data_IF_923205901538
#
_entry.id   IF_923205901538
#
_cell.length_a   1.000
_cell.length_b   1.000
_cell.length_c   1.000
_cell.angle_alpha   90.00
_cell.angle_beta   90.00
_cell.angle_gamma   90.00
#
_symmetry.space_group_name_H-M   'P 1'
#
loop_
_entity.id
_entity.type
_entity.pdbx_description
1 polymer ?
#
# COMPACT_ATOMS: atom_id res chain seq x y z
N UNK A 1 -1.71 6.84 6.06
CA UNK A 1 -0.26 7.54 6.36
C UNK A 1 0.15 8.61 6.08
N UNK A 2 0.43 9.19 4.96
CA UNK A 2 0.51 10.35 4.32
C UNK A 2 0.34 11.75 5.58
N UNK A 3 -1.27 11.45 4.85
CA UNK A 3 -1.58 12.60 6.11
C UNK A 3 -1.54 12.32 7.19
N UNK A 4 -1.63 11.73 8.07
CA UNK A 4 -1.65 11.53 9.57
C UNK A 4 0.35 11.54 9.77
N UNK A 5 1.10 11.65 8.77
CA UNK A 5 2.38 11.72 8.91
C UNK A 5 3.01 13.12 9.05
N UNK A 6 1.74 13.74 7.98
CA UNK A 6 1.62 15.10 7.99
C UNK A 6 1.07 16.02 8.54
N UNK A 7 0.10 15.37 9.66
CA UNK A 7 -0.90 15.72 10.95
C UNK A 7 -1.71 16.47 10.21
N UNK A 8 -2.19 15.86 9.38
CA UNK A 8 -3.44 16.85 8.02
C UNK A 8 -4.88 16.40 8.95
N UNK A 9 -6.11 17.47 9.20
CA UNK A 9 -7.19 16.88 8.98
C UNK A 9 -7.34 16.26 7.34
N UNK A 10 -8.52 15.16 7.70
CA UNK A 10 -8.84 14.67 6.55
C UNK A 10 -10.07 14.01 7.02
N UNK A 11 -11.15 13.61 6.17
CA UNK A 11 -12.37 12.82 5.97
C UNK A 11 -12.25 11.43 4.86
N UNK A 12 -12.61 10.41 5.07
CA UNK A 12 -12.90 9.56 4.73
C UNK A 12 -13.99 9.39 3.32
N UNK A 13 -14.05 9.14 2.49
CA UNK A 13 -15.21 8.90 1.34
C UNK A 13 -14.66 7.34 0.60
N UNK A 14 -15.90 6.83 1.56
CA UNK A 14 -15.81 5.57 0.47
C UNK A 14 -16.49 5.41 -0.72
N UNK A 15 -15.61 4.43 -1.59
CA UNK A 15 -16.44 4.42 -2.90
C UNK A 15 -16.15 3.04 -3.18
N UNK A 16 -16.95 2.07 -3.90
CA UNK A 16 -17.32 1.05 -4.48
C UNK A 16 -15.80 1.00 -5.49
N UNK A 17 -15.30 -0.26 -5.77
CA UNK A 17 -13.79 -0.36 -6.78
C UNK A 17 -14.84 0.21 -8.17
N UNK A 18 -15.77 -0.87 -8.52
CA UNK A 18 -16.51 -0.49 -10.01
C UNK A 18 -16.76 1.20 -10.25
N UNK A 19 -16.66 2.04 -9.29
CA UNK A 19 -16.82 3.40 -9.48
C UNK A 19 -16.13 4.47 -9.08
N UNK A 20 -14.99 3.85 -8.91
CA UNK A 20 -13.97 4.48 -8.88
C UNK A 20 -13.19 5.12 -10.61
N UNK A 21 -13.65 4.46 -11.32
CA UNK A 21 -13.12 5.64 -12.59
C UNK A 21 -14.70 6.63 -13.09
N UNK A 22 -15.60 5.82 -12.52
CA UNK A 22 -16.88 7.05 -12.85
C UNK A 22 -16.31 8.41 -11.91
N UNK A 23 -16.23 8.34 -10.67
CA UNK A 23 -15.68 9.06 -9.61
C UNK A 23 -15.16 9.67 -10.45
N UNK A 24 -13.44 9.56 -10.42
CA UNK A 24 -12.83 10.11 -10.59
C UNK A 24 -12.94 11.17 -11.64
N UNK A 25 -13.49 11.16 -12.56
CA UNK A 25 -13.80 11.35 -13.88
C UNK A 25 -14.36 12.54 -13.62
N UNK A 26 -15.87 12.10 -12.79
CA UNK A 26 -16.60 13.12 -12.16
C UNK A 26 -16.32 14.44 -11.40
N UNK A 27 -14.99 13.98 -10.44
CA UNK A 27 -14.06 15.21 -9.50
C UNK A 27 -13.11 15.87 -10.39
N UNK A 28 -12.94 14.91 -11.92
CA UNK A 28 -11.39 15.49 -12.22
C UNK A 28 -10.66 15.18 -11.91
N UNK A 29 -10.43 14.27 -11.11
CA UNK A 29 -9.10 13.22 -11.25
C UNK A 29 -8.27 12.34 -12.10
N UNK A 30 -6.93 13.05 -12.18
CA UNK A 30 -6.21 12.47 -13.12
C UNK A 30 -5.77 10.86 -13.34
N UNK A 31 -5.58 10.62 -14.55
CA UNK A 31 -5.47 9.07 -14.31
C UNK A 31 -4.00 8.42 -13.90
N UNK A 32 -3.83 7.07 -13.42
CA UNK A 32 -3.02 7.10 -12.50
C UNK A 32 -1.79 5.93 -13.30
N UNK A 33 -2.57 5.48 -14.87
CA UNK A 33 -1.65 5.15 -15.75
C UNK A 33 -2.87 4.51 -16.98
N UNK A 34 -2.48 3.26 -17.87
CA UNK A 34 -3.27 3.30 -18.81
C UNK A 34 -4.06 1.66 -18.58
N UNK A 35 -4.86 1.45 -19.31
CA UNK A 35 -5.59 -0.08 -19.14
C UNK A 35 -4.65 -0.74 -20.25
N UNK A 36 -5.07 -2.11 -20.21
CA UNK A 36 -4.44 -2.86 -21.03
C UNK A 36 -4.13 -3.36 -22.55
N UNK A 37 -5.50 -2.34 -22.88
CA UNK A 37 -5.69 -2.08 -24.24
C UNK A 37 -4.34 -0.93 -25.05
N UNK A 38 -3.43 -0.80 -24.07
CA UNK A 38 -2.47 0.26 -23.95
C UNK A 38 -2.92 2.11 -24.19
N UNK A 39 -4.17 2.36 -24.36
CA UNK A 39 -4.63 3.69 -25.07
C UNK A 39 -5.79 3.47 -24.02
N UNK A 40 -6.46 3.36 -23.08
CA UNK A 40 -7.29 3.78 -22.45
C UNK A 40 -7.02 4.20 -21.28
N UNK A 41 -7.57 5.21 -20.35
CA UNK A 41 -6.77 5.88 -19.38
C UNK A 41 -7.40 4.68 -17.95
N UNK A 42 -6.00 4.50 -17.10
CA UNK A 42 -6.85 3.75 -16.16
C UNK A 42 -6.81 4.88 -14.65
N UNK A 43 -7.92 4.52 -14.08
CA UNK A 43 -8.01 5.50 -12.73
C UNK A 43 -7.94 4.48 -11.05
N UNK A 44 -7.35 4.56 -10.56
CA UNK A 44 -7.42 3.99 -9.35
C UNK A 44 -6.96 4.87 -8.26
N UNK A 45 -7.53 4.34 -6.98
CA UNK A 45 -7.50 5.10 -5.41
C UNK A 45 -5.61 5.04 -5.10
N UNK A 46 -5.08 5.81 -4.35
CA UNK A 46 -5.68 7.08 -3.49
C UNK A 46 -6.19 7.97 -4.58
N UNK A 47 -7.22 8.87 -4.18
CA UNK A 47 -7.30 10.09 -4.57
C UNK A 47 -7.83 11.25 -3.36
N UNK A 48 -7.30 12.22 -3.24
CA UNK A 48 -7.88 13.43 -2.54
C UNK A 48 -8.21 14.88 -3.31
N UNK A 49 -9.04 15.13 -2.63
CA UNK A 49 -9.27 16.42 -2.73
C UNK A 49 -9.34 17.58 -2.07
N UNK A 50 -8.44 18.45 -2.13
CA UNK A 50 -8.18 19.27 -1.37
C UNK A 50 -9.08 20.55 -1.01
N UNK A 51 -9.85 21.21 -0.33
CA UNK A 51 -10.95 22.21 -0.16
C UNK A 51 -9.95 23.50 -0.05
N UNK A 52 -8.87 23.36 0.46
CA UNK A 52 -8.28 24.68 1.12
C UNK A 52 -7.05 25.47 -0.42
N UNK A 53 -7.02 24.70 -1.30
CA UNK A 53 -6.67 24.74 -2.58
C UNK A 53 -7.31 24.52 -3.47
N UNK A 54 -8.24 23.88 -3.62
CA UNK A 54 -8.99 23.15 -4.97
C UNK A 54 -8.44 21.98 -5.67
N UNK A 55 -7.08 21.64 -5.30
CA UNK A 55 -6.73 21.03 -5.70
C UNK A 55 -7.62 18.79 -5.53
N UNK A 56 -7.32 18.60 -6.83
CA UNK A 56 -7.80 16.87 -7.09
C UNK A 56 -6.40 16.64 -7.58
N UNK A 57 -5.71 15.47 -6.76
CA UNK A 57 -4.94 14.85 -6.67
C UNK A 57 -4.96 13.48 -6.90
N UNK A 58 -4.55 12.70 -7.90
CA UNK A 58 -4.37 11.15 -7.65
C UNK A 58 -3.01 10.55 -7.71
N UNK A 59 -3.09 9.60 -7.62
CA UNK A 59 -1.67 8.36 -7.38
C UNK A 59 -0.70 9.08 -6.25
N UNK A 60 -0.43 7.83 -5.27
CA UNK A 60 -0.14 7.93 -4.12
C UNK A 60 1.64 8.96 -4.00
N UNK A 61 2.17 8.97 -4.53
CA UNK A 61 3.88 9.47 -4.37
C UNK A 61 3.31 10.87 -5.23
N UNK A 62 2.50 11.21 -6.46
CA UNK A 62 2.35 12.50 -6.72
C UNK A 62 1.23 13.19 -5.63
N UNK A 63 0.63 12.68 -4.67
CA UNK A 63 0.10 13.20 -3.38
C UNK A 63 0.65 13.42 -2.22
N UNK A 64 1.79 12.58 -2.26
CA UNK A 64 2.58 12.72 -0.77
C UNK A 64 3.63 13.82 -1.38
N UNK A 65 4.19 14.07 -2.70
CA UNK A 65 4.73 15.25 -3.09
C UNK A 65 3.84 16.47 -2.97
N UNK A 66 2.63 16.30 -3.63
CA UNK A 66 1.38 17.79 -3.77
C UNK A 66 1.47 17.47 -2.01
N UNK A 67 1.20 16.84 -1.11
CA UNK A 67 1.22 17.26 0.72
C UNK A 67 2.32 17.76 1.51
N UNK A 68 3.78 17.53 0.52
CA UNK A 68 5.01 18.26 0.80
C UNK A 68 4.96 19.66 0.71
N UNK A 69 4.54 19.91 -0.80
CA UNK A 69 4.58 21.06 -1.43
C UNK A 69 3.49 22.29 -0.69
N UNK A 70 2.46 21.46 -0.83
CA UNK A 70 1.42 22.81 0.11
C UNK A 70 1.44 22.95 1.43
N UNK A 71 1.86 21.75 2.22
CA UNK A 71 1.97 21.99 3.93
C UNK A 71 3.27 21.42 4.14
N UNK A 72 4.64 22.13 3.99
CA UNK A 72 5.40 21.89 3.88
C UNK A 72 6.57 22.41 5.89
N UNK A 73 5.15 22.83 6.70
CA UNK A 73 5.38 22.86 8.17
C UNK A 73 4.80 22.20 8.79
N UNK A 74 4.12 21.29 7.99
CA UNK A 74 2.81 20.41 8.48
C UNK A 74 3.62 18.95 8.78
N UNK A 75 4.06 18.59 10.30
CA UNK A 75 4.55 17.26 9.98
C UNK A 75 6.51 17.18 9.36
N UNK A 76 6.63 15.55 9.19
CA UNK A 76 7.65 15.28 8.60
C UNK A 76 7.78 15.56 6.81
N UNK A 77 9.03 15.37 6.35
CA UNK A 77 9.11 15.52 5.03
C UNK A 77 8.61 14.05 4.26
N UNK A 78 7.53 13.73 3.24
CA UNK A 78 7.15 13.04 2.88
C UNK A 78 8.72 12.17 1.76
N UNK A 79 8.89 12.76 1.58
CA UNK A 79 10.19 12.83 0.23
C UNK A 79 10.74 13.93 -0.13
N UNK A 80 12.12 13.85 1.09
CA UNK A 80 12.94 14.60 1.44
C UNK A 80 13.80 14.86 -0.03
N UNK A 81 14.45 15.71 -0.22
CA UNK A 81 15.29 16.34 -1.25
C UNK A 81 16.09 15.29 -1.74
N UNK A 82 15.96 14.80 -3.05
CA UNK A 82 17.12 13.85 -3.77
C UNK A 82 17.03 12.67 -3.61
N UNK A 83 15.78 11.89 -2.76
CA UNK A 83 15.16 11.09 -2.64
C UNK A 83 14.08 10.12 -3.17
N UNK A 84 13.76 10.91 -4.27
CA UNK A 84 12.44 10.71 -4.93
C UNK A 84 12.61 9.45 -6.16
N UNK A 85 13.51 9.31 -6.16
CA UNK A 85 13.93 8.25 -7.46
C UNK A 85 13.89 6.74 -6.38
N UNK A 86 14.66 7.01 -5.73
CA UNK A 86 15.21 5.64 -4.34
C UNK A 86 13.59 5.36 -3.92
N UNK A 87 12.65 6.00 -3.22
CA UNK A 87 11.58 6.03 -2.77
C UNK A 87 10.46 5.48 -3.65
N UNK A 88 10.43 5.84 -4.99
CA UNK A 88 9.96 4.92 -5.67
C UNK A 88 10.10 3.56 -5.97
N UNK A 89 11.87 3.61 -6.54
CA UNK A 89 12.22 2.38 -6.56
C UNK A 89 11.88 1.53 -5.33
N UNK A 90 11.84 1.73 -4.29
CA UNK A 90 11.99 1.07 -3.11
C UNK A 90 10.27 0.54 -3.19
N UNK A 91 9.39 1.64 -3.17
CA UNK A 91 7.71 1.76 -3.65
C UNK A 91 7.63 -0.13 -3.91
N UNK A 92 8.52 -0.05 -5.61
CA UNK A 92 8.20 -1.11 -6.81
C UNK A 92 8.71 -2.75 -6.12
N UNK A 93 9.65 -2.43 -5.18
CA UNK A 93 10.50 -3.21 -4.60
C UNK A 93 9.41 -4.13 -3.43
N UNK A 94 8.70 -2.87 -2.68
CA UNK A 94 8.11 -3.89 -1.68
C UNK A 94 6.40 -4.03 -2.29
N UNK A 95 6.04 -4.20 -3.26
CA UNK A 95 4.97 -3.86 -4.12
C UNK A 95 5.35 -5.62 -4.25
N UNK A 96 6.70 -5.96 -5.14
CA UNK A 96 7.12 -7.19 -5.34
C UNK A 96 7.06 -8.05 -4.63
N UNK A 97 7.99 -7.85 -3.25
CA UNK A 97 8.05 -8.52 -2.18
C UNK A 97 6.54 -8.95 -1.26
N UNK A 98 5.66 -7.83 -1.41
CA UNK A 98 4.50 -8.35 -1.42
C UNK A 98 3.25 -9.59 -2.23
N UNK A 99 3.86 -9.14 -3.45
CA UNK A 99 3.26 -9.70 -4.61
C UNK A 99 3.05 -11.47 -4.19
N UNK A 100 3.56 -12.26 -3.84
CA UNK A 100 2.93 -13.46 -3.01
C UNK A 100 1.85 -13.55 -2.32
N UNK A 101 1.05 -12.22 -1.46
CA UNK A 101 0.34 -12.31 -0.54
C UNK A 101 -1.32 -12.88 -1.40
N UNK A 102 -0.94 -12.15 -2.59
CA UNK A 102 -2.23 -11.95 -3.65
C UNK A 102 -3.34 -13.17 -3.59
N UNK A 103 -2.84 -14.53 -3.68
CA UNK A 103 -3.86 -15.24 -3.77
C UNK A 103 -4.40 -15.55 -2.58
N UNK A 104 -3.68 -15.33 -1.64
CA UNK A 104 -4.50 -15.13 0.09
C UNK A 104 -5.67 -14.26 -0.09
N UNK A 105 -5.61 -13.44 -0.64
CA UNK A 105 -6.73 -11.67 -0.67
C UNK A 105 -8.27 -12.64 -1.03
N UNK A 106 -8.10 -13.98 -1.71
CA UNK A 106 -9.25 -14.15 -2.13
C UNK A 106 -9.91 -15.61 -1.12
N UNK A 107 -8.98 -15.99 -0.09
CA UNK A 107 -9.33 -17.00 0.74
C UNK A 107 -10.37 -16.07 2.39
N UNK A 108 -10.81 -14.59 2.43
CA UNK A 108 -11.38 -14.69 3.44
C UNK A 108 -12.27 -13.59 2.73
N UNK A 109 -13.34 -13.06 3.93
CA UNK A 109 -14.84 -12.45 3.35
C UNK A 109 -14.13 -10.77 3.65
N UNK A 110 -13.08 -10.19 3.39
CA UNK A 110 -12.30 -9.01 3.64
C UNK A 110 -12.97 -7.80 2.61
N UNK A 111 -13.52 -8.82 1.24
CA UNK A 111 -13.93 -7.73 0.00
C UNK A 111 -15.12 -8.09 0.09
N UNK A 112 -15.99 -6.81 -0.15
CA UNK A 112 -17.23 -6.98 -0.66
C UNK A 112 -17.88 -7.25 -1.62
N UNK A 113 -18.90 -8.35 -1.96
CA UNK A 113 -19.25 -8.22 -3.18
C UNK A 113 -19.51 -7.79 -4.31
N UNK A 114 -19.45 -6.67 -5.04
CA UNK A 114 -18.81 -5.38 -5.45
C UNK A 114 -18.13 -5.63 -6.26
N UNK A 115 -16.55 -5.33 -4.98
CA UNK A 115 -15.54 -5.52 -5.54
C UNK A 115 -14.57 -7.01 -5.50
N UNK A 116 -15.53 -8.03 -4.99
CA UNK A 116 -14.77 -9.52 -5.28
C UNK A 116 -15.25 -9.61 -6.86
N UNK A 117 -16.48 -9.42 -7.28
CA UNK A 117 -17.30 -9.60 -8.59
C UNK A 117 -16.28 -8.64 -9.73
N UNK A 118 -16.05 -7.66 -9.23
CA UNK A 118 -15.33 -6.02 -10.43
C UNK A 118 -13.53 -6.81 -10.45
N UNK A 119 -13.01 -7.08 -9.43
CA UNK A 119 -12.10 -7.61 -9.37
C UNK A 119 -12.11 -9.28 -10.69
N UNK A 120 -12.74 -10.22 -9.82
CA UNK A 120 -12.71 -11.92 -10.38
C UNK A 120 -12.77 -11.64 -12.14
N UNK A 121 -13.74 -10.58 -12.05
CA UNK A 121 -14.19 -10.72 -13.80
C UNK A 121 -13.22 -9.79 -14.56
N UNK A 122 -12.16 -8.93 -13.91
CA UNK A 122 -10.93 -8.04 -14.83
C UNK A 122 -10.05 -9.64 -14.81
N UNK A 123 -10.11 -10.05 -13.66
CA UNK A 123 -8.72 -10.89 -13.63
C UNK A 123 -9.07 -12.29 -14.54
N UNK A 124 -10.00 -12.99 -15.04
CA UNK A 124 -11.10 -13.84 -16.07
C UNK A 124 -10.40 -13.27 -17.55
N UNK A 125 -11.04 -11.96 -17.56
CA UNK A 125 -10.78 -10.96 -18.73
C UNK A 125 -8.91 -11.23 -19.24
N UNK A 126 -8.08 -11.22 -18.12
CA UNK A 126 -6.90 -11.66 -18.51
C UNK A 126 -6.00 -12.64 -18.48
N UNK A 127 -7.09 -13.70 -18.53
CA UNK A 127 -6.78 -15.11 -18.42
C UNK A 127 -6.86 -15.53 -17.00
N UNK A 128 -7.15 -15.57 -15.85
CA UNK A 128 -6.25 -15.33 -14.37
C UNK A 128 -7.21 -16.07 -13.94
N UNK A 129 -6.96 -17.27 -13.44
CA UNK A 129 -7.58 -18.08 -13.01
C UNK A 129 -7.00 -18.21 -11.21
N UNK A 130 -7.98 -17.67 -10.35
CA UNK A 130 -7.77 -17.34 -8.73
C UNK A 130 -8.22 -18.17 -8.04
N UNK A 131 -6.86 -18.74 -7.46
CA UNK A 131 -6.84 -20.17 -6.61
C UNK A 131 -6.50 -19.82 -5.43
N UNK A 132 -6.72 -19.76 -4.07
CA UNK A 132 -6.56 -20.28 -2.97
C UNK A 132 -5.29 -21.28 -2.96
N UNK A 133 -4.54 -20.94 -2.37
CA UNK A 133 -3.32 -22.00 -2.25
C UNK A 133 -3.66 -23.03 -0.63
N UNK A 134 -3.48 -24.09 -1.05
CA UNK A 134 -4.07 -25.00 0.06
C UNK A 134 -2.78 -26.34 0.29
N UNK A 135 -2.75 -26.27 1.67
CA UNK A 135 -1.80 -28.05 1.86
C UNK A 135 -0.33 -27.44 1.52
N UNK A 136 0.40 -28.19 1.22
CA UNK A 136 2.20 -27.72 0.67
C UNK A 136 2.05 -26.90 -0.23
N UNK A 137 1.07 -26.10 -0.94
CA UNK A 137 1.10 -25.27 -2.00
C UNK A 137 1.10 -23.99 -1.21
N UNK A 138 0.03 -24.20 -0.31
CA UNK A 138 -0.06 -22.51 1.15
C UNK A 138 1.52 -22.67 1.21
N UNK A 139 2.24 -23.60 2.17
CA UNK A 139 3.64 -23.72 2.80
C UNK A 139 4.19 -22.72 2.18
N UNK A 140 4.45 -23.43 0.66
CA UNK A 140 5.34 -22.90 -0.40
C UNK A 140 5.06 -21.84 -0.68
N UNK A 141 4.02 -21.11 -1.02
CA UNK A 141 3.21 -19.67 -1.06
C UNK A 141 3.58 -18.93 -0.06
N UNK A 142 3.81 -19.48 1.28
CA UNK A 142 3.96 -18.85 2.26
C UNK A 142 5.20 -18.29 2.88
N UNK A 143 6.06 -18.95 2.37
CA UNK A 143 7.61 -19.41 2.44
C UNK A 143 8.64 -18.11 1.33
N UNK A 144 7.65 -17.98 0.45
CA UNK A 144 7.91 -16.45 -0.63
C UNK A 144 7.31 -15.29 -0.09
N UNK A 145 6.23 -15.15 0.53
CA UNK A 145 6.23 -14.13 1.36
C UNK A 145 6.99 -13.64 2.44
N UNK A 146 7.46 -14.68 3.31
CA UNK A 146 8.88 -14.31 4.21
C UNK A 146 10.19 -13.59 3.54
N UNK A 147 10.78 -15.17 2.10
CA UNK A 147 11.40 -14.77 1.55
C UNK A 147 11.72 -13.06 1.08
N UNK A 148 10.53 -12.51 0.72
CA UNK A 148 10.33 -11.60 -0.02
C UNK A 148 10.71 -10.38 1.16
N UNK A 149 9.62 -10.17 2.37
CA UNK A 149 10.22 -9.54 3.61
C UNK A 149 11.62 -9.79 3.95
N UNK A 150 12.31 -10.69 3.85
CA UNK A 150 13.94 -10.87 4.28
C UNK A 150 14.64 -10.09 3.03
N UNK A 151 14.25 -10.25 1.91
CA UNK A 151 14.98 -9.01 1.25
C UNK A 151 14.58 -7.84 1.71
N UNK A 152 13.82 -7.06 2.26
CA UNK A 152 13.61 -5.39 2.40
C UNK A 152 14.19 -5.68 4.00
N UNK A 153 14.37 -6.96 4.64
CA UNK A 153 15.03 -6.38 5.94
C UNK A 153 16.85 -6.75 5.79
N UNK A 154 17.19 -7.20 4.72
CA UNK A 154 18.23 -7.05 4.17
C UNK A 154 18.82 -5.10 4.32
N UNK A 155 18.14 -4.52 3.62
CA UNK A 155 18.44 -2.78 3.42
C UNK A 155 18.07 -2.37 4.39
N UNK A 156 17.22 -2.74 5.43
CA UNK A 156 16.58 -2.05 7.19
C UNK A 156 17.96 -2.02 7.91
N UNK A 157 18.48 -0.79 8.65
CA UNK A 157 19.55 -1.08 9.28
C UNK A 157 19.09 -2.26 10.82
N UNK A 158 20.10 -2.69 11.07
CA UNK A 158 20.62 -4.02 11.91
C UNK A 158 20.11 -4.06 13.57
N UNK A 159 20.98 -2.52 13.70
CA UNK A 159 21.13 -2.45 15.16
C UNK A 159 20.01 -0.85 15.22
N UNK A 160 19.08 -1.41 16.21
CA UNK A 160 17.79 0.04 16.53
C UNK A 160 17.04 -0.13 15.34
N UNK A 161 16.14 0.61 15.89
CA UNK A 161 15.09 1.19 14.67
C UNK A 161 15.61 2.53 13.98
N UNK A 162 15.50 2.60 12.43
CA UNK A 162 15.39 3.68 12.55
C UNK A 162 14.61 3.42 10.65
N UNK A 163 13.73 4.68 10.46
CA UNK A 163 12.87 5.08 9.18
C UNK A 163 13.74 4.94 8.33
N UNK A 164 13.31 4.53 6.99
CA UNK A 164 14.04 3.86 5.89
C UNK A 164 15.01 5.64 5.25
N UNK A 165 14.83 6.52 5.95
CA UNK A 165 15.34 7.50 5.10
C UNK A 165 15.73 8.46 6.61
N UNK A 166 15.94 7.72 7.35
CA UNK A 166 17.12 8.49 8.78
C UNK A 166 15.72 8.46 9.86
N UNK A 167 15.80 9.72 10.81
CA UNK A 167 15.00 9.65 12.31
C UNK A 167 13.85 10.26 12.24
N UNK A 168 13.09 10.58 10.74
CA UNK A 168 11.43 10.90 10.46
C UNK A 168 11.04 9.91 9.20
N UNK A 169 9.75 9.53 9.76
CA UNK A 169 8.95 8.86 8.60
C UNK A 169 9.04 9.80 7.53
N UNK A 170 8.81 8.30 6.43
CA UNK A 170 9.13 9.24 4.91
C UNK A 170 7.96 7.93 3.99
N UNK A 171 8.18 8.94 2.75
CA UNK A 171 6.89 7.91 1.82
C UNK A 171 7.35 6.41 2.24
N UNK A 172 8.40 6.08 1.60
CA UNK A 172 8.98 4.97 1.72
C UNK A 172 8.59 3.85 3.61
N UNK A 173 8.76 4.50 4.64
CA UNK A 173 8.18 4.02 5.34
C UNK A 173 6.21 3.50 5.21
N UNK A 174 5.52 4.72 5.03
CA UNK A 174 4.41 4.74 4.82
C UNK A 174 3.93 4.07 3.78
N UNK A 175 5.24 3.27 2.83
CA UNK A 175 4.60 2.56 1.98
C UNK A 175 4.47 0.93 2.06
N UNK A 176 5.50 0.82 3.36
CA UNK A 176 5.58 -0.03 4.14
C UNK A 176 5.06 -1.10 4.44
N UNK A 177 4.38 0.02 5.42
CA UNK A 177 3.12 -0.09 6.96
C UNK A 177 1.97 0.02 5.84
N UNK A 178 2.20 0.69 4.82
CA UNK A 178 0.75 0.36 4.14
C UNK A 178 0.53 -0.98 3.75
N UNK A 179 1.20 -1.62 3.20
CA UNK A 179 1.60 -3.39 2.68
C UNK A 179 1.51 -3.64 3.76
N UNK A 180 2.14 -4.04 5.07
CA UNK A 180 1.78 -4.76 5.71
C UNK A 180 0.46 -4.42 6.50
N UNK A 181 0.04 -3.23 6.46
CA UNK A 181 -1.36 -3.03 7.43
C UNK A 181 -2.18 -3.84 6.52
N UNK A 182 -2.38 -3.86 4.94
CA UNK A 182 -3.14 -4.17 4.35
C UNK A 182 -2.98 -5.85 4.15
N UNK A 183 -2.08 -6.70 4.02
CA UNK A 183 -1.49 -8.14 4.44
C UNK A 183 -2.05 -8.45 5.75
N UNK A 184 -2.14 -7.68 6.93
CA UNK A 184 -2.84 -7.89 8.35
C UNK A 184 -3.67 -8.57 8.71
N UNK A 185 -4.54 -6.90 8.12
CA UNK A 185 -6.21 -6.71 7.46
C UNK A 185 -6.69 -7.74 6.10
N UNK A 186 -5.85 -8.48 5.46
CA UNK A 186 -6.66 -9.37 4.73
C UNK A 186 -6.45 -11.34 5.76
N UNK A 187 -5.35 -11.28 6.38
CA UNK A 187 -4.91 -12.24 7.11
C UNK A 187 -5.81 -12.03 8.02
N UNK A 188 -6.12 -11.32 8.94
CA UNK A 188 -6.97 -10.99 10.08
C UNK A 188 -5.42 -10.57 11.26
N UNK A 189 -6.54 -9.67 12.41
CA UNK A 189 -5.31 -9.61 13.09
C UNK A 189 -4.65 -10.06 14.16
N UNK A 190 -5.51 -11.33 14.59
CA UNK A 190 -5.17 -12.45 15.37
C UNK A 190 -4.77 -13.97 14.73
N UNK A 191 -4.50 -13.72 13.52
CA UNK A 191 -4.62 -14.92 12.55
C UNK A 191 -3.20 -15.53 12.93
N UNK A 192 -2.96 -16.62 12.81
CA UNK A 192 -1.68 -17.48 12.79
C UNK A 192 -0.77 -16.49 12.00
N UNK A 193 -1.39 -17.04 11.19
CA UNK A 193 -0.39 -15.99 9.86
C UNK A 193 0.58 -14.66 9.98
N UNK A 194 -0.64 -14.01 10.39
CA UNK A 194 0.06 -12.61 11.18
C UNK A 194 1.08 -12.48 12.31
N UNK A 195 0.37 -13.12 13.00
CA UNK A 195 1.62 -13.39 14.40
C UNK A 195 2.86 -14.03 13.84
N UNK A 196 3.29 -14.83 12.85
CA UNK A 196 3.94 -15.43 12.51
C UNK A 196 4.57 -14.63 11.46
N UNK A 197 4.13 -14.02 10.93
CA UNK A 197 4.78 -12.70 10.24
C UNK A 197 5.26 -11.60 11.10
N UNK A 198 4.68 -10.93 12.00
CA UNK A 198 5.29 -10.22 13.12
C UNK A 198 6.45 -10.34 13.74
N UNK A 199 6.78 -11.91 13.84
CA UNK A 199 7.71 -12.71 14.58
C UNK A 199 8.64 -12.83 13.39
N UNK A 200 8.60 -12.82 12.60
CA UNK A 200 9.98 -12.74 11.32
C UNK A 200 11.09 -12.05 11.53
N UNK A 201 12.22 -12.33 11.36
CA UNK A 201 13.55 -11.42 11.15
C UNK A 201 13.60 -10.44 12.68
N UNK A 202 13.77 -11.28 13.78
CA UNK A 202 13.86 -10.99 15.03
C UNK A 202 12.58 -10.17 15.29
N UNK A 203 11.17 -10.40 14.98
CA UNK A 203 10.07 -9.44 15.51
C UNK A 203 9.96 -7.95 14.72
N UNK A 204 10.96 -7.87 13.60
CA UNK A 204 11.12 -6.54 12.69
C UNK A 204 9.76 -6.23 12.87
N UNK A 205 8.93 -6.87 12.18
CA UNK A 205 7.56 -6.64 11.65
C UNK A 205 6.31 -5.74 12.39
N UNK A 206 5.78 -6.54 13.70
CA UNK A 206 5.62 -6.51 14.72
C UNK A 206 6.09 -5.18 15.37
N UNK A 207 7.53 -4.90 15.31
CA UNK A 207 7.90 -3.56 15.96
C UNK A 207 7.55 -2.56 15.00
N UNK A 208 7.75 -2.47 13.03
CA UNK A 208 7.17 -1.93 12.59
C UNK A 208 5.92 -1.05 12.61
N UNK A 209 5.29 -2.03 13.01
CA UNK A 209 3.74 -1.66 12.86
C UNK A 209 3.40 -0.78 14.30
N UNK A 210 3.99 -1.51 15.29
CA UNK A 210 3.80 -1.02 16.49
C UNK A 210 4.21 0.30 16.72
N UNK A 211 5.17 0.73 16.40
CA UNK A 211 5.79 2.24 16.25
C UNK A 211 4.68 2.87 15.28
N UNK A 212 4.24 2.39 14.05
CA UNK A 212 3.37 3.22 13.03
C UNK A 212 1.84 3.46 13.23
N UNK A 213 1.47 2.72 14.38
CA UNK A 213 0.48 2.72 15.32
C UNK A 213 -0.42 3.98 15.13
N UNK A 214 0.56 5.40 15.48
CA UNK A 214 0.38 6.29 15.58
C UNK A 214 -0.02 7.18 14.57
N UNK A 215 -0.10 6.64 13.20
CA UNK A 215 -0.27 7.16 12.38
C UNK A 215 -1.36 6.28 11.71
N UNK A 216 -2.14 5.48 11.90
CA UNK A 216 -3.65 4.66 11.65
C UNK A 216 -4.60 5.42 11.72
#
# INVERSE_FOLDING_TARGET
YSLSIKNLKFQVVWVELPDVEALAIRIGAPPTGVKPDGKSPFYTIPIIQDPSTGAVVSESAAIAEYLDKTYPTSGPMLIPAGTKVLQLAFRESVAESFAPTRPFFWGGEILNDATSSYLLKRLEGLGVVVKVPEGEEREKQWAKVQAGLGKIDKWLPKDGFEFVMGSEPSFADAVLCASLRFTRGILGRESREWKEMASWHDGRWGKIMDRFSQYE
#
